data_IF_058867871480
#
_entry.id   IF_058867871480
#
_cell.length_a   1.000
_cell.length_b   1.000
_cell.length_c   1.000
_cell.angle_alpha   90.00
_cell.angle_beta   90.00
_cell.angle_gamma   90.00
#
_symmetry.space_group_name_H-M   'P 1'
#
loop_
_entity.id
_entity.type
_entity.pdbx_description
1 polymer ?
#
# COMPACT_ATOMS: atom_id res chain seq x y z
N UNK A 1 4.65 16.57 -16.86
CA UNK A 1 4.46 14.99 -16.51
C UNK A 1 3.54 15.10 -15.64
N UNK A 2 2.55 14.27 -16.02
CA UNK A 2 1.51 14.18 -14.32
C UNK A 2 1.69 13.69 -13.41
N UNK A 3 1.50 13.77 -12.28
CA UNK A 3 1.89 12.98 -11.02
C UNK A 3 0.24 12.39 -10.75
N UNK A 4 0.28 11.30 -9.94
CA UNK A 4 -1.17 10.81 -9.26
C UNK A 4 -0.59 10.88 -7.88
N UNK A 5 -1.86 10.72 -6.93
CA UNK A 5 -1.77 10.00 -5.33
C UNK A 5 -2.00 8.64 -5.81
N UNK A 6 -0.81 8.12 -5.32
CA UNK A 6 -0.86 6.45 -5.27
C UNK A 6 -0.84 5.96 -3.91
N UNK A 7 -1.23 5.01 -3.87
CA UNK A 7 -1.22 4.24 -2.35
C UNK A 7 0.11 3.09 -2.40
N UNK A 8 0.06 2.97 -1.39
CA UNK A 8 1.20 1.85 -0.98
C UNK A 8 0.66 0.72 -0.68
N UNK A 9 0.64 -0.29 -1.37
CA UNK A 9 0.26 -1.64 -0.97
C UNK A 9 1.23 -2.83 -0.20
N UNK A 10 0.66 -2.95 0.80
CA UNK A 10 1.73 -3.86 2.01
C UNK A 10 0.89 -5.20 1.84
N UNK A 11 1.64 -6.10 1.11
CA UNK A 11 1.03 -7.89 0.78
C UNK A 11 -0.63 -7.58 0.33
N UNK A 12 -1.72 -7.80 0.59
CA UNK A 12 -2.99 -7.50 0.20
C UNK A 12 -3.72 -5.95 0.56
N UNK A 13 -2.73 -5.45 1.71
CA UNK A 13 -3.62 -3.95 2.39
C UNK A 13 -3.11 -2.93 2.07
N UNK A 14 -4.08 -1.63 1.20
CA UNK A 14 -3.72 -0.56 0.36
C UNK A 14 -3.93 0.35 1.80
N UNK A 15 -2.86 0.91 1.69
CA UNK A 15 -2.39 2.34 2.55
C UNK A 15 -3.08 3.75 1.47
N UNK A 16 -3.08 4.45 2.31
CA UNK A 16 -2.81 5.72 2.09
C UNK A 16 -1.84 6.70 2.70
N UNK A 17 -1.15 7.56 2.35
CA UNK A 17 0.43 8.24 3.05
C UNK A 17 -0.45 9.21 3.33
N UNK A 18 -0.56 9.83 4.92
CA UNK A 18 -0.43 11.25 5.23
C UNK A 18 0.28 11.80 6.14
N UNK A 19 0.97 12.97 5.05
CA UNK A 19 2.12 13.30 5.90
C UNK A 19 1.79 14.39 6.44
N UNK A 20 0.18 14.96 6.98
CA UNK A 20 0.16 15.86 7.80
C UNK A 20 0.16 15.40 9.43
N UNK A 21 -0.18 14.05 9.66
CA UNK A 21 -0.52 13.12 10.41
C UNK A 21 0.38 12.05 10.42
N UNK A 22 1.34 12.17 9.52
CA UNK A 22 2.67 11.33 9.85
C UNK A 22 2.58 10.07 9.60
N UNK A 23 1.64 9.25 9.22
CA UNK A 23 1.24 8.19 9.20
C UNK A 23 0.87 7.29 7.81
N UNK A 24 0.83 6.09 7.75
CA UNK A 24 0.11 5.06 7.04
C UNK A 24 -1.12 4.82 7.52
N UNK A 25 -2.11 5.09 7.24
CA UNK A 25 -3.85 5.07 6.99
C UNK A 25 -4.78 3.62 6.13
N UNK A 26 -4.83 2.82 6.35
CA UNK A 26 -5.19 1.48 5.68
C UNK A 26 -6.57 2.36 4.98
N UNK A 27 -6.79 2.31 3.87
CA UNK A 27 -7.63 2.81 2.92
C UNK A 27 -9.11 2.32 3.50
N UNK A 28 -9.05 1.24 3.38
CA UNK A 28 -10.78 0.60 3.54
C UNK A 28 -10.71 0.51 5.42
N UNK A 29 -9.75 1.08 6.30
CA UNK A 29 -9.97 0.86 7.61
C UNK A 29 -9.13 2.05 8.49
N UNK A 30 -9.43 3.23 8.27
CA UNK A 30 -8.41 4.41 8.38
C UNK A 30 -8.30 4.41 9.97
N UNK A 31 -9.05 3.64 10.86
CA UNK A 31 -8.65 3.44 12.61
C UNK A 31 -6.96 2.70 12.39
N UNK A 32 -7.54 2.24 11.61
CA UNK A 32 -5.40 1.06 11.14
C UNK A 32 -4.79 1.63 10.81
N UNK A 33 -3.24 2.07 11.69
CA UNK A 33 -2.64 2.99 11.14
C UNK A 33 -1.07 2.62 11.27
N UNK A 34 -0.27 3.18 10.70
CA UNK A 34 1.09 2.86 10.97
C UNK A 34 1.88 4.31 10.89
N UNK A 35 2.29 5.01 12.58
CA UNK A 35 2.94 5.86 12.55
C UNK A 35 4.35 5.71 12.02
N UNK A 36 4.67 7.26 11.19
CA UNK A 36 5.84 7.39 10.77
C UNK A 36 6.98 6.69 11.68
N UNK A 37 6.89 7.46 12.80
CA UNK A 37 8.03 7.52 14.20
C UNK A 37 8.29 5.76 14.20
N UNK A 38 7.42 4.96 13.66
CA UNK A 38 7.42 3.22 13.87
C UNK A 38 8.53 2.91 12.86
N UNK A 39 8.59 3.44 12.02
CA UNK A 39 9.92 3.48 10.63
C UNK A 39 11.01 4.12 11.14
N UNK A 40 11.82 3.47 11.05
CA UNK A 40 13.21 3.48 10.63
C UNK A 40 13.70 4.09 9.81
N UNK A 41 13.81 5.27 9.93
CA UNK A 41 14.69 5.95 8.55
C UNK A 41 16.12 5.82 8.63
N UNK A 42 16.40 5.34 7.62
CA UNK A 42 18.30 4.95 7.31
C UNK A 42 18.79 6.36 6.08
N UNK A 43 17.74 7.22 6.11
CA UNK A 43 17.86 8.51 4.95
C UNK A 43 17.47 7.73 4.16
N UNK A 44 17.79 7.64 2.59
CA UNK A 44 16.87 7.33 1.50
C UNK A 44 15.83 6.50 1.86
N UNK A 45 15.89 5.94 2.68
CA UNK A 45 14.75 4.48 2.78
C UNK A 45 14.24 5.05 4.21
N UNK A 46 12.80 4.65 4.72
CA UNK A 46 12.53 4.00 5.60
C UNK A 46 11.94 2.32 5.97
N UNK A 47 12.27 2.07 6.74
CA UNK A 47 12.61 0.11 7.19
C UNK A 47 11.29 -0.01 8.51
N UNK A 48 10.60 -0.74 7.95
CA UNK A 48 9.98 -1.49 8.88
C UNK A 48 9.86 -2.92 8.69
N UNK A 49 9.99 -4.02 10.30
CA UNK A 49 9.90 -5.30 10.26
C UNK A 49 8.31 -5.73 10.76
N UNK A 50 7.45 -6.47 10.23
CA UNK A 50 5.75 -6.58 10.77
C UNK A 50 5.80 -8.26 10.34
N UNK A 51 4.87 -8.60 11.77
CA UNK A 51 4.58 -10.13 10.86
C UNK A 51 3.37 -9.89 10.79
N UNK A 52 2.94 -11.03 9.89
CA UNK A 52 1.74 -10.82 9.41
C UNK A 52 0.56 -10.48 9.86
N UNK A 53 0.25 -11.07 11.18
CA UNK A 53 -0.87 -10.70 12.48
C UNK A 53 -0.89 -9.14 12.41
N UNK A 54 0.51 -8.47 12.33
CA UNK A 54 0.31 -6.75 12.93
C UNK A 54 -0.28 -5.79 12.00
N UNK A 55 -0.27 -6.10 10.83
CA UNK A 55 -0.77 -5.28 9.66
C UNK A 55 -2.23 -5.69 9.20
N UNK A 56 -3.00 -6.75 9.33
CA UNK A 56 -3.99 -7.42 9.25
C UNK A 56 -4.13 -7.81 7.47
N UNK A 57 -2.67 -8.29 6.91
CA UNK A 57 -2.46 -8.60 6.13
C UNK A 57 -3.04 -9.37 4.89
N UNK A 58 -3.45 -10.58 6.12
CA UNK A 58 -3.78 -11.76 6.15
C UNK A 58 -5.20 -12.21 6.64
N UNK A 59 -6.26 -10.98 6.24
CA UNK A 59 -7.65 -11.37 6.19
C UNK A 59 -8.62 -12.25 5.95
N UNK A 60 -7.85 -12.92 5.26
CA UNK A 60 -8.87 -14.16 4.66
C UNK A 60 -7.94 -15.55 4.91
N UNK A 61 -7.42 -16.00 5.45
CA UNK A 61 -6.34 -16.77 6.09
C UNK A 61 -6.80 -17.68 7.39
N UNK A 62 -7.10 -18.94 8.01
CA UNK A 62 -7.00 -19.44 8.82
C UNK A 62 -5.58 -19.01 10.10
N UNK A 63 -6.24 -18.28 10.42
CA UNK A 63 -4.70 -17.68 11.44
C UNK A 63 -4.39 -18.82 12.37
N UNK A 64 -4.68 -19.68 12.93
CA UNK A 64 -4.29 -21.19 13.55
C UNK A 64 -3.05 -21.55 12.95
N UNK A 65 -2.49 -21.72 11.83
CA UNK A 65 -2.07 -22.22 11.06
C UNK A 65 -0.71 -21.74 10.10
N UNK A 66 -0.57 -20.60 10.47
CA UNK A 66 0.38 -19.33 9.45
C UNK A 66 1.33 -18.77 10.82
N UNK A 67 2.75 -19.75 10.27
CA UNK A 67 4.18 -19.38 11.09
C UNK A 67 4.09 -17.93 10.77
N UNK A 68 4.60 -17.12 11.75
CA UNK A 68 4.65 -15.37 11.94
C UNK A 68 5.56 -15.48 10.50
N UNK A 69 5.16 -14.94 9.44
CA UNK A 69 5.91 -14.57 8.48
C UNK A 69 6.24 -13.08 8.87
N UNK A 70 7.69 -13.09 8.89
CA UNK A 70 8.31 -11.77 9.33
C UNK A 70 8.20 -11.17 7.98
N UNK A 71 8.17 -9.90 7.29
CA UNK A 71 8.37 -9.48 6.13
C UNK A 71 9.31 -8.04 6.44
N UNK A 72 10.27 -8.12 5.80
CA UNK A 72 10.68 -6.79 6.01
C UNK A 72 10.31 -5.59 4.92
N UNK A 73 9.49 -4.31 5.53
CA UNK A 73 9.00 -3.47 4.57
C UNK A 73 10.04 -2.22 4.08
N UNK A 74 10.43 -1.67 3.46
CA UNK A 74 11.52 -0.65 2.74
C UNK A 74 10.60 0.09 1.78
N UNK A 75 10.32 1.40 2.13
CA UNK A 75 10.05 1.90 1.55
C UNK A 75 10.96 3.07 1.26
N UNK A 76 11.03 3.58 -0.13
CA UNK A 76 11.99 4.50 -0.68
C UNK A 76 11.52 6.30 0.21
N UNK A 77 12.36 7.21 1.16
CA UNK A 77 11.66 8.18 1.23
C UNK A 77 10.72 9.27 0.59
N UNK A 78 11.41 9.71 -0.73
CA UNK A 78 10.73 9.72 -1.76
C UNK A 78 9.13 9.53 -1.65
N UNK A 79 8.96 8.47 -1.83
CA UNK A 79 7.59 8.22 -2.04
C UNK A 79 6.73 8.61 -0.62
N UNK A 80 7.22 8.74 0.84
CA UNK A 80 6.38 9.26 1.76
C UNK A 80 6.61 10.90 1.33
N UNK A 81 7.76 11.82 1.14
CA UNK A 81 8.12 13.14 1.17
C UNK A 81 7.32 13.48 0.14
N UNK A 82 6.66 12.78 -1.02
CA UNK A 82 5.86 13.45 -1.84
C UNK A 82 4.15 13.08 -1.85
N UNK A 83 4.29 12.74 -0.50
CA UNK A 83 2.78 12.56 0.25
C UNK A 83 2.31 10.79 -1.35
N UNK A 84 2.78 10.31 -1.78
CA UNK A 84 2.68 9.69 -2.50
C UNK A 84 2.30 10.02 -3.94
N UNK A 85 2.36 11.37 -4.11
CA UNK A 85 2.47 11.81 -5.43
C UNK A 85 3.79 11.86 -6.30
N UNK A 86 3.77 10.61 -7.22
CA UNK A 86 4.73 10.17 -8.24
C UNK A 86 4.02 10.02 -9.70
N UNK A 87 5.05 10.19 -10.43
CA UNK A 87 4.54 9.96 -12.36
C UNK A 87 4.73 8.33 -12.64
N UNK A 88 4.09 8.33 -13.03
CA UNK A 88 3.88 7.03 -13.91
C UNK A 88 5.13 6.17 -13.97
N UNK A 89 6.29 6.48 -14.73
CA UNK A 89 7.08 5.87 -14.75
C UNK A 89 8.13 6.05 -14.01
N UNK A 90 7.60 6.45 -12.68
CA UNK A 90 8.21 6.28 -11.39
C UNK A 90 7.79 4.78 -10.15
N UNK A 91 6.31 5.20 -10.42
CA UNK A 91 5.67 3.95 -10.10
C UNK A 91 6.17 2.76 -10.15
N UNK A 92 6.41 2.73 -12.09
CA UNK A 92 6.72 1.64 -12.59
C UNK A 92 8.08 1.35 -12.35
N UNK A 93 9.06 2.11 -12.11
CA UNK A 93 10.51 1.72 -12.28
C UNK A 93 10.25 1.45 -10.53
N UNK A 94 9.82 2.16 -9.61
CA UNK A 94 9.89 1.59 -8.30
C UNK A 94 9.15 -0.37 -7.71
N UNK A 95 7.94 0.06 -8.22
CA UNK A 95 7.46 -1.46 -8.74
C UNK A 95 8.69 -2.36 -8.90
N UNK A 96 9.40 -2.25 -10.19
CA UNK A 96 10.12 -3.05 -10.47
C UNK A 96 11.27 -3.28 -9.58
N UNK A 97 11.58 -2.55 -9.39
CA UNK A 97 12.93 -2.15 -8.01
C UNK A 97 12.41 -3.09 -6.73
N UNK A 98 10.97 -2.91 -5.85
CA UNK A 98 10.56 -2.93 -5.09
C UNK A 98 10.49 -5.19 -5.13
N UNK A 99 10.02 -5.17 -6.22
CA UNK A 99 9.81 -7.12 -6.64
C UNK A 99 11.39 -7.78 -6.67
N UNK A 100 11.90 -6.97 -7.17
CA UNK A 100 13.48 -7.26 -7.45
C UNK A 100 14.47 -7.35 -6.54
N UNK A 101 13.96 -7.16 -5.34
CA UNK A 101 14.94 -6.20 -4.13
C UNK A 101 13.88 -6.94 -2.85
N UNK A 102 12.72 -7.70 -2.75
CA UNK A 102 11.85 -7.72 -1.82
C UNK A 102 11.50 -6.57 -0.69
N UNK A 103 11.44 -5.58 -0.95
CA UNK A 103 10.67 -4.43 -0.45
C UNK A 103 9.48 -4.51 -0.05
N UNK A 104 8.61 -5.41 -0.26
CA UNK A 104 7.51 -5.53 0.55
C UNK A 104 6.42 -4.36 0.56
N UNK A 105 6.46 -3.76 -0.99
CA UNK A 105 5.19 -3.14 -1.03
C UNK A 105 5.33 -2.99 -2.29
N UNK A 106 4.18 -2.43 -2.89
CA UNK A 106 3.69 -2.26 -4.17
C UNK A 106 3.17 -1.51 -4.39
N UNK A 107 3.31 -0.07 -5.42
CA UNK A 107 2.16 1.09 -5.73
C UNK A 107 0.83 0.85 -6.48
N UNK A 108 -0.01 1.41 -6.13
CA UNK A 108 -0.87 0.61 -6.85
C UNK A 108 -1.66 1.88 -6.82
N UNK A 109 -2.88 2.17 -7.79
CA UNK A 109 -3.91 3.19 -7.88
C UNK A 109 -5.42 2.79 -6.71
N UNK A 110 -5.95 3.66 -6.96
CA UNK A 110 -7.34 3.45 -6.26
C UNK A 110 -8.13 2.81 -6.50
N UNK A 111 -8.34 2.23 -7.78
CA UNK A 111 -8.97 1.05 -8.39
C UNK A 111 -8.32 -0.04 -8.04
N UNK A 112 -7.69 -0.44 -8.03
CA UNK A 112 -6.50 -1.52 -7.05
C UNK A 112 -7.27 -1.31 -5.31
N UNK A 113 -6.86 -0.34 -5.09
CA UNK A 113 -7.22 -0.40 -3.39
C UNK A 113 -8.49 -0.86 -2.98
N UNK A 114 -9.48 -0.22 -4.23
CA UNK A 114 -10.97 -0.72 -3.97
C UNK A 114 -11.22 -1.97 -4.48
N UNK A 115 -10.39 -3.01 -5.21
CA UNK A 115 -10.55 -4.07 -5.47
C UNK A 115 -10.02 -4.65 -4.61
N UNK A 116 -8.66 -4.53 -4.06
CA UNK A 116 -7.97 -5.17 -2.68
C UNK A 116 -8.75 -5.41 -1.25
N UNK A 117 -9.86 -3.99 -1.07
CA UNK A 117 -10.37 -3.94 -0.26
C UNK A 117 -12.34 -4.66 -0.55
N UNK A 118 -12.47 -5.24 -1.58
CA UNK A 118 -13.41 -6.34 -1.82
C UNK A 118 -14.23 -4.95 -2.13
N UNK A 119 -14.08 -4.33 -3.03
CA UNK A 119 -14.94 -3.18 -3.53
C UNK A 119 -14.52 -3.59 -4.92
N UNK A 120 -15.35 -4.06 -5.41
CA UNK A 120 -15.00 -3.99 -7.20
C UNK A 120 -15.66 -2.63 -7.86
N UNK A 121 -15.19 -2.17 -8.76
CA UNK A 121 -15.71 -1.19 -9.35
C UNK A 121 -16.56 -0.98 -10.50
N UNK A 122 -17.54 0.04 -10.56
CA UNK A 122 -18.28 0.06 -11.32
C UNK A 122 -18.39 0.65 -12.24
N UNK A 123 -19.53 0.39 -13.65
CA UNK A 123 -18.95 1.14 -14.93
C UNK A 123 -20.67 1.44 -15.17
N UNK A 124 -21.35 2.78 -15.12
CA UNK A 124 -22.61 3.13 -15.61
C UNK A 124 -22.29 2.98 -17.63
N UNK A 125 -22.52 2.39 -18.72
CA UNK A 125 -22.80 1.96 -19.52
C UNK A 125 -24.57 2.61 -20.05
N UNK A 126 -24.70 3.71 -20.85
CA UNK A 126 -25.94 4.09 -21.03
C UNK A 126 -27.40 3.82 -20.18
N UNK A 127 -27.20 4.24 -18.72
CA UNK A 127 -27.85 3.90 -17.54
C UNK A 127 -27.67 2.46 -16.89
N UNK A 128 -26.91 1.57 -17.60
CA UNK A 128 -26.81 0.09 -17.25
C UNK A 128 -25.74 0.07 -16.54
N UNK A 129 -25.58 -0.03 -15.14
CA UNK A 129 -24.35 -0.38 -14.09
C UNK A 129 -23.64 -1.92 -14.55
N UNK A 130 -22.59 -2.00 -14.87
CA UNK A 130 -21.46 -3.37 -15.06
C UNK A 130 -21.03 -3.02 -14.03
N UNK A 131 -20.21 -4.65 -13.22
CA UNK A 131 -19.52 -4.31 -12.04
C UNK A 131 -18.45 -5.17 -12.70
N UNK A 132 -17.13 -4.73 -12.93
CA UNK A 132 -15.96 -5.05 -13.43
C UNK A 132 -15.08 -5.99 -12.36
N UNK A 133 -15.16 -7.43 -12.94
CA UNK A 133 -14.60 -8.62 -12.04
C UNK A 133 -13.08 -8.87 -12.56
#
# INVERSE_FOLDING_TARGET
MTTEKTLLIIGSAPFTIDTEQRELRRFNRPEQKIPFDHLKNDGPFYSYRYTGKTIGVYERIDLDNIQDVTIDLIIPSLIIESNGLITAVLKDDLNRMSQKEGWGFFLGDETLAMRLSGKLPHIDLAGTDFTID
#
